data_IF_138806888605
#
_entry.id   IF_138806888605
#
_cell.length_a   1.000
_cell.length_b   1.000
_cell.length_c   1.000
_cell.angle_alpha   90.00
_cell.angle_beta   90.00
_cell.angle_gamma   90.00
#
_symmetry.space_group_name_H-M   'P 1'
#
loop_
_entity.id
_entity.type
_entity.pdbx_description
1 polymer ?
#
# COMPACT_ATOMS: atom_id res chain seq x y z
N UNK A 1 32.42 13.43 -5.57
CA UNK A 1 31.01 12.84 -4.72
C UNK A 1 29.86 13.07 -6.04
N UNK A 2 29.40 11.98 -6.32
CA UNK A 2 28.53 11.82 -7.51
C UNK A 2 26.74 11.92 -6.31
N UNK A 3 26.51 12.76 -7.20
CA UNK A 3 24.74 13.28 -7.36
C UNK A 3 24.14 12.06 -7.81
N UNK A 4 23.62 11.45 -7.25
CA UNK A 4 22.58 10.23 -7.66
C UNK A 4 21.55 11.36 -7.31
N UNK A 5 20.47 11.97 -8.23
CA UNK A 5 19.47 12.52 -8.55
C UNK A 5 17.96 11.22 -7.99
N UNK A 6 17.28 11.76 -7.05
CA UNK A 6 16.22 10.71 -6.70
C UNK A 6 15.01 10.73 -7.97
N UNK A 7 15.53 11.69 -9.23
CA UNK A 7 14.75 11.21 -10.48
C UNK A 7 15.15 10.04 -11.36
N UNK A 8 16.57 9.66 -10.90
CA UNK A 8 17.20 8.71 -11.71
C UNK A 8 16.61 7.52 -10.99
N UNK A 9 16.65 7.17 -9.75
CA UNK A 9 16.11 6.07 -9.61
C UNK A 9 14.64 5.87 -9.68
N UNK A 10 13.79 6.76 -9.56
CA UNK A 10 12.04 6.80 -10.36
C UNK A 10 12.20 6.66 -11.98
N UNK A 11 13.17 6.90 -12.75
CA UNK A 11 13.43 6.34 -13.60
C UNK A 11 13.36 4.92 -14.27
N UNK A 12 14.95 4.48 -13.02
CA UNK A 12 15.32 3.59 -13.32
C UNK A 12 14.19 2.32 -12.61
N UNK A 13 13.56 2.89 -11.69
CA UNK A 13 12.03 1.88 -11.73
C UNK A 13 11.11 1.77 -12.36
N UNK A 14 10.74 2.84 -13.36
CA UNK A 14 10.04 2.50 -14.32
C UNK A 14 10.61 1.68 -15.53
N UNK A 15 11.59 1.91 -16.07
CA UNK A 15 12.33 1.14 -16.80
C UNK A 15 12.26 -0.30 -16.81
N UNK A 16 12.96 -0.59 -15.59
CA UNK A 16 12.96 -2.28 -14.90
C UNK A 16 11.48 -2.72 -14.49
N UNK A 17 10.57 -1.83 -14.57
CA UNK A 17 8.92 -2.71 -15.28
C UNK A 17 8.59 -2.14 -16.81
N UNK A 18 9.56 -1.79 -17.38
CA UNK A 18 9.08 -1.74 -18.93
C UNK A 18 9.31 -3.06 -19.52
N UNK A 19 10.14 -3.76 -18.62
CA UNK A 19 11.07 -5.11 -19.56
C UNK A 19 9.98 -6.19 -19.67
N UNK A 20 8.41 -6.44 -19.22
CA UNK A 20 7.86 -7.47 -18.92
C UNK A 20 7.21 -7.38 -20.43
N UNK A 21 7.45 -7.09 -21.11
CA UNK A 21 6.49 -6.99 -23.03
C UNK A 21 6.74 -8.04 -23.65
N UNK A 22 7.44 -9.31 -23.00
CA UNK A 22 7.91 -10.20 -23.67
C UNK A 22 5.96 -11.26 -23.80
N UNK A 23 5.95 -10.47 -25.33
CA UNK A 23 3.73 -11.05 -25.03
C UNK A 23 3.72 -12.32 -25.80
N UNK A 24 3.92 -13.41 -24.30
CA UNK A 24 3.29 -14.39 -24.53
C UNK A 24 1.93 -14.97 -25.09
N UNK A 25 2.40 -16.15 -25.99
CA UNK A 25 0.76 -15.81 -26.51
C UNK A 25 -0.40 -16.36 -26.05
N UNK A 26 -1.44 -15.72 -26.49
CA UNK A 26 -2.72 -15.96 -25.28
C UNK A 26 -3.26 -17.22 -25.43
N UNK A 27 -2.51 -17.76 -23.43
CA UNK A 27 -3.21 -18.46 -23.23
C UNK A 27 -5.24 -18.64 -23.48
N UNK A 28 -5.75 -19.45 -23.75
CA UNK A 28 -6.86 -19.02 -23.38
C UNK A 28 -7.87 -18.56 -22.84
N UNK A 29 -9.06 -17.57 -22.87
CA UNK A 29 -9.11 -16.77 -22.17
C UNK A 29 -9.63 -16.98 -20.80
N UNK A 30 -8.35 -17.38 -19.70
CA UNK A 30 -9.03 -17.71 -18.51
C UNK A 30 -9.35 -16.48 -18.05
N UNK A 31 -10.46 -17.02 -17.56
CA UNK A 31 -11.11 -15.42 -16.99
C UNK A 31 -10.09 -14.98 -15.62
N UNK A 32 -9.91 -14.03 -15.80
CA UNK A 32 -8.89 -13.69 -14.27
C UNK A 32 -9.79 -13.48 -13.42
N UNK A 33 -9.32 -14.29 -12.22
CA UNK A 33 -10.53 -14.41 -11.01
C UNK A 33 -9.92 -13.35 -9.94
N UNK A 34 -10.39 -12.21 -9.35
CA UNK A 34 -10.47 -11.03 -8.58
C UNK A 34 -9.53 -11.94 -7.06
N UNK A 35 -9.88 -13.24 -6.95
CA UNK A 35 -9.63 -14.22 -5.31
C UNK A 35 -8.18 -14.74 -6.69
N UNK A 36 -7.91 -14.97 -7.01
CA UNK A 36 -6.88 -15.66 -7.39
C UNK A 36 -5.34 -15.51 -6.34
N UNK A 37 -4.35 -16.23 -6.51
CA UNK A 37 -2.96 -16.35 -5.35
C UNK A 37 -2.73 -15.32 -5.41
N UNK A 38 -2.32 -14.28 -6.42
CA UNK A 38 -1.61 -13.05 -6.46
C UNK A 38 -2.28 -12.01 -5.42
N UNK A 39 -3.83 -11.85 -5.65
CA UNK A 39 -4.27 -10.66 -5.06
C UNK A 39 -4.43 -11.29 -3.48
N UNK A 40 -5.11 -12.95 -3.10
CA UNK A 40 -4.48 -13.53 -1.69
C UNK A 40 -3.80 -13.17 -1.33
N UNK A 41 -2.29 -13.10 -1.70
CA UNK A 41 -1.17 -12.54 -1.12
C UNK A 41 -0.77 -11.08 -1.02
N UNK A 42 -1.43 -10.28 -2.31
CA UNK A 42 -0.91 -9.11 -1.95
C UNK A 42 -2.31 -8.31 -0.22
N UNK A 43 -2.98 -9.12 -0.82
CA UNK A 43 -4.68 -8.66 0.94
C UNK A 43 -3.66 -9.11 1.92
N UNK A 44 -3.35 -10.40 2.11
CA UNK A 44 -2.48 -10.81 3.39
C UNK A 44 -1.48 -10.23 3.82
N UNK A 45 -0.60 -9.25 2.69
CA UNK A 45 0.59 -8.72 3.38
C UNK A 45 0.20 -7.42 3.79
N UNK A 46 -0.92 -6.80 2.88
CA UNK A 46 -1.49 -5.37 3.19
C UNK A 46 -2.05 -5.62 4.43
N UNK A 47 -3.00 -6.77 4.77
CA UNK A 47 -3.59 -6.57 5.92
C UNK A 47 -2.18 -6.67 7.23
N UNK A 48 -1.86 -7.29 6.92
CA UNK A 48 -1.01 -6.87 7.86
C UNK A 48 0.40 -5.99 7.98
N UNK A 49 0.79 -5.50 7.14
CA UNK A 49 1.22 -4.36 7.30
C UNK A 49 0.59 -2.52 7.78
N UNK A 50 -0.56 -2.87 7.19
CA UNK A 50 -1.90 -1.93 7.98
C UNK A 50 -1.97 -1.85 9.37
N UNK A 51 -2.12 -3.52 9.85
CA UNK A 51 -2.11 -3.80 11.24
C UNK A 51 -0.74 -3.44 12.15
N UNK A 52 0.35 -3.91 11.71
CA UNK A 52 1.67 -3.38 12.27
C UNK A 52 1.44 -1.75 12.35
N UNK A 53 1.08 -1.21 11.01
CA UNK A 53 1.10 -0.01 10.95
C UNK A 53 0.01 1.13 12.21
N UNK A 54 -1.44 -0.01 12.28
CA UNK A 54 -1.55 1.09 13.15
C UNK A 54 -1.77 0.76 15.11
N UNK A 55 -1.09 -0.26 15.21
CA UNK A 55 -0.54 -0.77 16.42
C UNK A 55 0.50 0.04 16.56
N UNK A 56 1.26 0.47 16.22
CA UNK A 56 2.89 1.37 16.12
C UNK A 56 2.28 2.87 16.21
N UNK A 57 0.96 3.38 15.13
CA UNK A 57 0.77 4.48 15.55
C UNK A 57 0.15 4.49 16.55
N UNK A 58 -1.00 3.78 17.09
CA UNK A 58 -2.06 3.54 18.54
C UNK A 58 -0.58 3.70 19.87
N UNK A 59 0.39 2.91 19.71
CA UNK A 59 1.02 3.04 20.63
C UNK A 59 1.92 4.59 20.40
N UNK A 60 2.50 5.04 19.66
CA UNK A 60 3.27 6.23 19.92
C UNK A 60 2.34 7.30 19.88
N UNK A 61 1.28 7.42 19.49
CA UNK A 61 0.04 8.55 20.40
C UNK A 61 0.05 8.06 21.85
N UNK A 62 -0.39 6.87 22.09
CA UNK A 62 -0.76 6.90 23.69
C UNK A 62 0.34 7.42 24.36
N UNK A 63 1.94 7.38 23.69
CA UNK A 63 3.41 7.93 24.50
C UNK A 63 3.56 9.35 24.14
N UNK A 64 2.32 9.77 23.64
CA UNK A 64 2.70 11.74 23.74
C UNK A 64 3.31 11.91 21.96
N UNK A 65 3.47 11.10 21.47
CA UNK A 65 3.91 11.28 19.67
C UNK A 65 2.55 11.66 19.00
N UNK A 66 3.15 12.09 17.70
CA UNK A 66 2.24 12.74 17.32
C UNK A 66 2.36 12.83 15.56
N UNK A 67 1.28 12.76 15.32
CA UNK A 67 1.41 12.18 13.32
C UNK A 67 1.69 12.73 12.68
N UNK A 68 2.52 12.82 11.89
CA UNK A 68 3.45 13.11 10.67
C UNK A 68 2.35 13.21 9.28
N UNK A 69 1.83 12.32 9.04
CA UNK A 69 0.92 12.31 7.59
C UNK A 69 -0.57 13.41 7.98
N UNK A 70 -0.46 14.42 7.11
CA UNK A 70 -1.65 15.25 7.29
C UNK A 70 -3.13 14.73 6.82
N UNK A 71 -2.83 13.38 6.02
CA UNK A 71 -3.92 13.06 6.00
C UNK A 71 -4.49 12.03 7.11
N UNK A 72 -3.61 11.16 7.42
CA UNK A 72 -3.93 10.34 8.74
C UNK A 72 -4.56 11.58 10.15
N UNK A 73 -3.76 12.58 10.33
CA UNK A 73 -3.70 12.91 11.21
C UNK A 73 -4.86 13.55 11.64
N UNK A 74 -6.15 14.72 11.05
CA UNK A 74 -7.30 14.80 12.04
C UNK A 74 -8.24 13.38 12.36
N UNK A 75 -8.02 11.98 11.65
CA UNK A 75 -8.36 10.82 12.00
C UNK A 75 -7.69 10.17 13.44
N UNK A 76 -6.73 9.70 13.05
CA UNK A 76 -5.50 8.93 14.15
C UNK A 76 -5.29 10.23 15.47
N UNK A 77 -5.18 11.29 15.45
CA UNK A 77 -5.15 12.15 16.79
C UNK A 77 -6.73 12.45 17.55
N UNK A 78 -7.26 11.78 16.98
CA UNK A 78 -8.94 12.29 17.59
C UNK A 78 -9.02 10.77 18.46
N UNK A 79 -8.51 9.96 18.66
CA UNK A 79 -8.51 8.95 19.27
C UNK A 79 -8.56 7.17 18.50
N UNK A 80 -8.52 6.32 19.68
CA UNK A 80 -8.45 5.21 19.10
C UNK A 80 -10.09 4.90 18.12
N UNK A 81 -10.94 5.38 18.13
CA UNK A 81 -11.91 5.66 17.27
C UNK A 81 -11.60 6.05 16.10
N UNK A 82 -11.07 7.14 15.93
CA UNK A 82 -10.62 7.32 14.66
C UNK A 82 -9.23 6.81 13.78
N UNK A 83 -8.73 6.51 14.47
CA UNK A 83 -7.43 5.58 14.23
C UNK A 83 -7.84 4.55 13.21
N UNK A 84 -9.14 3.79 14.66
CA UNK A 84 -9.91 2.32 13.73
C UNK A 84 -10.82 2.51 12.25
N UNK A 85 -11.52 3.89 12.27
CA UNK A 85 -11.80 4.55 11.18
C UNK A 85 -11.16 4.76 9.75
N UNK A 86 -9.83 5.41 10.69
CA UNK A 86 -8.91 5.96 9.54
C UNK A 86 -8.45 4.28 8.54
N UNK A 87 -7.41 3.27 9.38
CA UNK A 87 -6.93 2.42 9.01
C UNK A 87 -7.96 1.47 8.66
N UNK A 88 -9.50 1.13 8.99
CA UNK A 88 -10.28 0.42 8.45
C UNK A 88 -10.50 0.98 7.34
N UNK A 89 -11.01 1.88 7.26
CA UNK A 89 -11.61 3.15 5.68
C UNK A 89 -10.36 2.78 4.74
N UNK A 90 -9.13 3.07 4.76
CA UNK A 90 -8.04 2.31 3.96
C UNK A 90 -7.78 0.87 3.55
N UNK A 91 -8.17 0.17 4.66
CA UNK A 91 -8.42 -1.29 4.25
C UNK A 91 -9.81 -1.28 2.96
N UNK A 92 -10.17 -1.07 3.57
CA UNK A 92 -12.07 -1.20 2.96
C UNK A 92 -12.04 -0.62 1.46
N UNK A 93 -10.86 0.98 1.53
CA UNK A 93 -10.82 1.56 0.43
C UNK A 93 -10.01 0.93 -0.71
N UNK A 94 -8.95 -0.03 -0.42
CA UNK A 94 -7.73 -0.74 -0.63
C UNK A 94 -8.59 -1.54 -1.44
N UNK A 95 -9.88 -2.44 -0.60
CA UNK A 95 -10.29 -3.85 -1.47
C UNK A 95 -11.22 -2.67 -2.97
N UNK A 96 -12.04 -1.71 -2.54
CA UNK A 96 -13.24 -1.11 -3.36
C UNK A 96 -12.39 -0.71 -4.76
N UNK A 97 -11.38 -0.25 -4.73
CA UNK A 97 -10.52 0.09 -5.88
C UNK A 97 -10.12 -0.82 -6.13
N UNK A 98 -8.91 -1.65 -5.90
CA UNK A 98 -8.53 -2.89 -6.73
C UNK A 98 -9.48 -3.80 -7.49
N UNK A 99 -10.90 -3.64 -6.82
CA UNK A 99 -12.21 -4.14 -7.30
C UNK A 99 -12.63 -3.97 -8.36
N UNK A 100 -12.63 -2.57 -8.06
CA UNK A 100 -13.48 -1.65 -9.44
C UNK A 100 -12.18 -1.40 -10.72
N UNK A 101 -10.94 -1.65 -10.35
CA UNK A 101 -9.96 -1.96 -11.81
C UNK A 101 -10.16 -3.70 -12.41
N UNK A 102 -10.34 -4.05 -11.32
CA UNK A 102 -11.21 -5.80 -11.73
C UNK A 102 -12.41 -5.97 -12.65
N UNK A 103 -13.36 -5.33 -12.23
CA UNK A 103 -14.54 -5.27 -13.00
C UNK A 103 -14.43 -4.11 -14.27
N UNK A 104 -13.63 -3.60 -14.24
CA UNK A 104 -12.97 -2.96 -15.37
C UNK A 104 -12.10 -3.76 -16.24
N UNK A 105 -11.77 -4.44 -15.89
CA UNK A 105 -10.48 -5.09 -16.83
C UNK A 105 -8.80 -4.64 -16.70
N UNK A 106 -8.94 -3.94 -15.74
CA UNK A 106 -7.93 -3.07 -15.53
C UNK A 106 -6.71 -4.02 -14.62
N UNK A 107 -6.10 -4.85 -14.59
CA UNK A 107 -5.66 -6.04 -13.87
C UNK A 107 -4.26 -5.58 -13.34
N UNK A 108 -3.80 -4.76 -14.12
CA UNK A 108 -2.22 -4.07 -13.56
C UNK A 108 -2.53 -3.27 -12.54
N UNK A 109 -4.00 -2.42 -12.68
CA UNK A 109 -4.02 -1.35 -11.65
C UNK A 109 -4.82 -1.82 -10.27
N UNK A 110 -5.79 -2.84 -10.82
CA UNK A 110 -5.81 -3.89 -9.64
C UNK A 110 -4.77 -4.62 -8.38
N UNK A 111 -3.88 -4.75 -8.83
CA UNK A 111 -2.70 -5.28 -8.33
C UNK A 111 -1.93 -3.75 -7.81
N UNK A 112 -1.88 -2.55 -8.97
CA UNK A 112 -0.77 -1.96 -7.88
C UNK A 112 -1.36 -0.84 -7.01
N UNK A 113 -2.61 -0.73 -7.00
CA UNK A 113 -3.32 -0.59 -5.45
C UNK A 113 -3.41 -0.56 -4.38
N UNK A 114 -3.16 -2.30 -4.39
CA UNK A 114 -2.53 -2.84 -2.80
C UNK A 114 -1.27 -2.87 -3.15
N UNK A 115 -0.48 -3.32 -3.85
CA UNK A 115 0.80 -2.60 -4.19
C UNK A 115 1.59 -1.31 -3.30
N UNK A 116 0.87 -0.71 -3.63
CA UNK A 116 1.18 0.98 -3.08
C UNK A 116 0.99 1.35 -2.19
N UNK A 117 -0.35 0.37 -1.44
CA UNK A 117 -0.95 0.76 0.02
C UNK A 117 0.08 -0.31 0.91
N UNK A 118 0.43 -1.38 0.17
CA UNK A 118 1.70 -2.51 1.13
C UNK A 118 3.10 -1.19 1.23
N UNK A 119 3.69 -0.42 0.06
CA UNK A 119 4.48 0.54 0.60
C UNK A 119 4.10 1.86 1.55
N UNK A 120 2.81 2.33 1.43
CA UNK A 120 2.41 3.29 2.25
C UNK A 120 2.60 2.44 3.69
N UNK A 121 2.04 1.62 3.97
CA UNK A 121 1.90 1.12 5.60
C UNK A 121 3.41 0.41 5.90
N UNK A 122 4.09 0.03 5.15
CA UNK A 122 5.77 -0.45 5.48
C UNK A 122 6.15 0.68 4.95
N UNK A 123 6.43 2.20 4.49
CA UNK A 123 6.68 3.05 5.30
C UNK A 123 6.22 3.84 6.39
N UNK A 124 5.56 4.09 6.67
CA UNK A 124 4.95 4.08 7.77
C UNK A 124 5.14 3.81 9.31
N UNK A 125 5.84 2.03 8.88
CA UNK A 125 6.52 1.08 9.94
C UNK A 125 7.60 1.48 10.04
N UNK A 126 8.32 1.39 9.19
CA UNK A 126 9.72 1.57 8.85
C UNK A 126 10.36 2.88 9.16
N UNK A 127 9.52 4.02 9.25
CA UNK A 127 9.67 5.36 9.90
C UNK A 127 9.53 5.32 11.13
N UNK A 128 8.47 4.90 11.48
CA UNK A 128 8.06 4.93 12.83
C UNK A 128 9.28 4.03 13.88
N UNK A 129 9.69 2.74 13.77
CA UNK A 129 11.03 1.68 13.87
C UNK A 129 12.03 2.95 13.66
N UNK A 130 12.24 3.31 13.08
CA UNK A 130 13.34 4.33 12.86
C UNK A 130 13.90 5.60 13.84
N UNK A 131 12.53 6.06 14.22
CA UNK A 131 12.62 7.34 14.64
C UNK A 131 11.26 7.22 16.48
N UNK A 132 11.87 5.78 16.90
CA UNK A 132 11.52 5.71 18.38
C UNK A 132 11.93 6.61 19.29
N UNK A 133 11.10 7.62 19.97
CA UNK A 133 11.48 8.13 21.23
C UNK A 133 11.31 7.33 22.01
#
# INVERSE_FOLDING_TARGET
MNHHSPLRLLFLLFVLYGRAFAQALPDAPSRHKFWDRQNKTLFIVHAGLETADFAITHHNLANGGRELNPIGKPFVESGTAGQITFFAGRTLATLGVSYAFHRTGHHKLERATTMFMIGDSGYGVAYSLAHHR
#
